data_IF_113038821224
#
_entry.id   IF_113038821224
#
_cell.length_a   1.000
_cell.length_b   1.000
_cell.length_c   1.000
_cell.angle_alpha   90.00
_cell.angle_beta   90.00
_cell.angle_gamma   90.00
#
_symmetry.space_group_name_H-M   'P 1'
#
loop_
_entity.id
_entity.type
_entity.pdbx_description
1 polymer ?
#
# COMPACT_ATOMS: atom_id res chain seq x y z
N UNK A 1 -3.57 -15.11 12.90
CA UNK A 1 -3.61 -13.78 12.74
C UNK A 1 -2.85 -12.91 11.18
N UNK A 2 -3.21 -12.47 10.23
CA UNK A 2 -2.05 -11.96 9.52
C UNK A 2 -1.55 -10.93 10.47
N UNK A 3 -0.15 -11.26 10.91
CA UNK A 3 -0.07 -9.68 11.66
C UNK A 3 0.41 -8.89 10.33
N UNK A 4 -0.23 -7.72 10.48
CA UNK A 4 -0.60 -6.67 9.24
C UNK A 4 0.41 -5.37 9.63
N UNK A 5 1.28 -5.07 9.49
CA UNK A 5 2.82 -4.55 10.03
C UNK A 5 2.42 -2.92 9.21
N UNK A 6 1.63 -1.80 10.04
CA UNK A 6 1.31 -0.62 9.60
C UNK A 6 2.56 0.44 9.84
N UNK A 7 2.30 0.55 8.14
CA UNK A 7 4.06 0.86 7.46
C UNK A 7 4.00 2.67 7.18
N UNK A 8 2.37 2.97 7.43
CA UNK A 8 2.34 4.24 6.73
C UNK A 8 1.11 4.68 6.89
N UNK A 9 0.54 5.92 6.93
CA UNK A 9 -0.54 6.54 6.74
C UNK A 9 -0.80 7.74 6.09
N UNK A 10 -1.82 8.21 5.56
CA UNK A 10 -2.03 9.76 4.66
C UNK A 10 -3.70 10.12 4.87
N UNK A 11 -3.57 11.11 5.22
CA UNK A 11 -4.93 12.25 5.15
C UNK A 11 -5.16 12.36 4.24
N UNK A 12 -6.44 12.50 2.96
CA UNK A 12 -6.89 13.47 2.27
C UNK A 12 -8.16 14.12 2.44
N UNK A 13 -7.69 15.44 2.11
CA UNK A 13 -9.34 16.33 2.44
C UNK A 13 -9.85 16.62 1.11
N UNK A 14 -11.55 15.58 1.09
CA UNK A 14 -12.10 15.85 -0.08
C UNK A 14 -12.79 17.32 0.38
N UNK A 15 -13.75 17.90 -1.19
CA UNK A 15 -13.86 18.75 -1.10
C UNK A 15 -15.00 19.19 -0.42
N UNK A 16 -15.80 18.29 0.22
CA UNK A 16 -17.00 18.15 1.03
C UNK A 16 -16.49 18.11 2.56
N UNK A 17 -15.20 18.52 2.88
CA UNK A 17 -14.79 18.51 4.41
C UNK A 17 -14.59 17.54 5.03
N UNK A 18 -14.75 16.04 3.94
CA UNK A 18 -14.85 15.06 4.60
C UNK A 18 -13.31 14.42 4.91
N UNK A 19 -12.50 13.72 5.56
CA UNK A 19 -11.29 13.42 5.81
C UNK A 19 -11.40 11.82 5.11
N UNK A 20 -10.77 11.47 4.11
CA UNK A 20 -10.22 9.80 3.98
C UNK A 20 -9.01 9.55 4.51
N UNK A 21 -9.10 8.84 5.26
CA UNK A 21 -7.75 8.40 5.92
C UNK A 21 -7.21 6.80 5.06
N UNK A 22 -6.36 7.24 4.76
CA UNK A 22 -5.54 5.64 4.14
C UNK A 22 -4.01 5.25 5.20
N UNK A 23 -4.84 4.06 5.35
CA UNK A 23 -3.50 3.08 6.20
C UNK A 23 -2.66 2.10 5.08
N UNK A 24 -1.61 2.00 5.18
CA UNK A 24 -0.53 0.90 4.37
C UNK A 24 -0.19 0.06 5.43
N UNK A 25 -0.64 -1.08 4.70
CA UNK A 25 0.24 -2.31 5.68
C UNK A 25 1.11 -3.28 4.77
N UNK A 26 2.26 -3.78 5.57
CA UNK A 26 3.12 -4.60 4.50
C UNK A 26 2.60 -6.01 4.80
N UNK A 27 2.05 -6.65 4.23
CA UNK A 27 1.72 -8.09 4.51
C UNK A 27 2.75 -8.61 3.92
N UNK A 28 2.67 -10.14 4.55
CA UNK A 28 3.53 -10.94 4.18
C UNK A 28 2.95 -12.58 4.22
N UNK A 29 3.76 -12.85 3.08
CA UNK A 29 2.78 -14.61 3.50
C UNK A 29 4.42 -15.11 3.69
N UNK A 30 3.92 -16.52 4.29
CA UNK A 30 4.77 -17.13 4.99
C UNK A 30 4.73 -18.90 4.20
N UNK A 31 5.28 -18.68 2.46
CA UNK A 31 5.56 -19.78 1.97
C UNK A 31 6.72 -20.76 2.15
N UNK A 32 6.59 -21.94 2.23
CA UNK A 32 7.76 -22.67 2.27
C UNK A 32 9.25 -22.42 1.41
N UNK A 33 9.10 -21.74 0.59
CA UNK A 33 10.32 -21.10 -0.49
C UNK A 33 10.60 -19.88 -0.86
N UNK A 34 10.22 -19.19 -0.17
CA UNK A 34 10.86 -17.47 0.28
C UNK A 34 9.43 -16.91 0.41
N UNK A 35 9.75 -15.79 1.44
CA UNK A 35 9.04 -14.55 2.24
C UNK A 35 8.34 -13.73 0.79
N UNK A 36 6.80 -13.98 0.63
CA UNK A 36 5.92 -13.06 -0.62
C UNK A 36 5.83 -11.58 0.26
N UNK A 37 5.98 -10.70 -0.51
CA UNK A 37 6.02 -9.22 0.70
C UNK A 37 4.84 -8.42 -0.53
N UNK A 38 3.50 -8.25 0.23
CA UNK A 38 2.50 -7.12 -0.66
C UNK A 38 2.21 -6.13 0.34
N UNK A 39 1.43 -5.11 -0.37
CA UNK A 39 0.61 -4.13 0.22
C UNK A 39 -0.82 -4.71 0.59
N UNK A 40 -1.06 -3.87 1.61
CA UNK A 40 -2.53 -3.52 2.13
C UNK A 40 -2.96 -2.09 2.39
N UNK A 41 -3.84 -1.78 1.60
CA UNK A 41 -4.23 -0.37 1.64
C UNK A 41 -5.89 -0.40 2.49
N UNK A 42 -6.16 0.09 3.38
CA UNK A 42 -7.30 1.00 3.90
C UNK A 42 -7.57 1.89 4.29
N UNK A 43 -8.90 2.21 3.58
CA UNK A 43 -9.38 3.92 3.35
C UNK A 43 -10.74 3.71 4.52
N UNK A 44 -10.89 4.61 5.42
CA UNK A 44 -11.88 5.02 5.72
C UNK A 44 -12.69 6.43 6.02
N UNK A 45 -13.36 6.80 6.18
CA UNK A 45 -14.12 8.34 6.33
C UNK A 45 -13.90 8.91 8.01
N UNK A 46 -13.30 10.30 8.11
CA UNK A 46 -13.56 10.73 9.17
C UNK A 46 -12.96 9.64 10.06
N UNK A 47 -11.65 8.92 9.89
CA UNK A 47 -11.34 7.39 11.11
C UNK A 47 -12.49 7.00 11.77
N UNK A 48 -13.88 6.70 10.60
CA UNK A 48 -15.02 5.52 10.77
C UNK A 48 -14.72 4.95 10.01
N UNK A 49 -14.18 3.66 11.02
CA UNK A 49 -13.99 2.37 10.89
C UNK A 49 -15.64 1.03 10.34
N UNK A 50 -16.84 1.87 10.35
CA UNK A 50 -17.68 1.36 9.88
C UNK A 50 -17.60 1.60 8.10
N UNK A 51 -16.99 2.70 7.42
CA UNK A 51 -16.75 2.25 5.91
C UNK A 51 -15.23 2.10 5.58
N UNK A 52 -14.76 0.69 5.74
CA UNK A 52 -13.60 0.73 5.23
C UNK A 52 -13.88 0.06 3.92
N UNK A 53 -12.87 0.44 2.79
CA UNK A 53 -12.65 -0.37 1.70
C UNK A 53 -11.14 -0.72 1.81
N UNK A 54 -10.94 -2.26 1.95
CA UNK A 54 -9.87 -2.48 2.06
C UNK A 54 -9.29 -3.37 0.43
N UNK A 55 -7.98 -2.58 0.03
CA UNK A 55 -7.32 -3.24 -1.29
C UNK A 55 -6.21 -4.15 -1.15
N UNK A 56 -5.70 -5.58 -1.25
CA UNK A 56 -4.80 -5.96 -1.08
C UNK A 56 -3.92 -6.64 -2.51
N UNK A 57 -2.38 -6.34 -2.36
CA UNK A 57 -1.83 -7.01 -3.64
C UNK A 57 -1.07 -7.62 -3.22
N UNK A 58 -1.17 -9.12 -2.93
CA UNK A 58 -0.49 -10.30 -2.00
C UNK A 58 0.53 -10.70 -3.20
N UNK A 59 0.55 -10.44 -4.60
CA UNK A 59 1.53 -10.91 -5.31
C UNK A 59 2.72 -10.03 -5.66
N UNK A 60 3.42 -9.75 -4.82
CA UNK A 60 4.84 -8.61 -4.86
C UNK A 60 5.59 -9.65 -5.09
N UNK A 61 6.58 -10.55 -5.91
CA UNK A 61 7.01 -11.26 -5.55
C UNK A 61 9.06 -10.41 -5.54
N UNK A 62 8.75 -9.36 -4.82
CA UNK A 62 9.72 -8.32 -4.46
C UNK A 62 10.52 -8.56 -2.93
N UNK A 63 11.71 -7.79 -2.84
CA UNK A 63 12.35 -8.18 -1.25
C UNK A 63 11.60 -7.22 -0.45
N UNK A 64 11.47 -7.29 0.63
CA UNK A 64 11.17 -6.53 1.55
C UNK A 64 10.88 -4.80 1.57
N UNK A 65 12.49 -4.71 1.31
CA UNK A 65 12.75 -3.29 1.19
C UNK A 65 12.26 -2.70 0.08
N UNK A 66 12.07 -3.26 -1.01
CA UNK A 66 11.32 -2.63 -2.21
C UNK A 66 9.55 -2.23 -2.63
N UNK A 67 9.24 -3.83 -1.48
CA UNK A 67 7.87 -3.25 -1.04
C UNK A 67 7.27 -1.90 -0.39
N UNK A 68 8.41 -1.57 0.82
CA UNK A 68 8.15 -0.42 1.66
C UNK A 68 8.91 0.99 0.98
N UNK A 69 9.51 0.42 0.11
CA UNK A 69 9.83 1.97 -1.00
C UNK A 69 8.83 2.00 -1.73
N UNK A 70 7.56 1.51 -2.54
CA UNK A 70 6.87 1.34 -3.03
C UNK A 70 5.89 1.92 -2.10
N UNK A 71 5.42 1.39 -0.94
CA UNK A 71 4.29 2.23 0.06
C UNK A 71 4.28 3.06 0.21
N UNK A 72 6.24 3.92 0.42
CA UNK A 72 6.14 5.16 0.80
C UNK A 72 5.96 5.75 -0.92
N UNK A 73 6.24 5.49 -2.00
CA UNK A 73 5.94 6.35 -3.21
C UNK A 73 4.73 6.33 -3.08
N UNK A 74 3.87 5.71 -2.67
CA UNK A 74 2.40 5.63 -2.69
C UNK A 74 1.98 7.00 -1.85
N UNK A 75 2.48 7.33 -0.75
CA UNK A 75 2.42 7.70 0.41
C UNK A 75 2.05 9.16 -0.18
N UNK A 76 3.49 9.22 -0.58
CA UNK A 76 3.91 10.79 -1.60
C UNK A 76 3.69 10.89 -2.50
N UNK A 77 2.95 10.03 -3.47
CA UNK A 77 1.97 10.32 -5.09
C UNK A 77 0.38 10.37 -4.66
N UNK A 78 -0.36 10.82 -5.01
CA UNK A 78 -1.82 10.82 -5.00
C UNK A 78 -2.19 9.40 -5.82
N UNK A 79 -1.51 8.63 -5.45
CA UNK A 79 -1.56 7.00 -6.10
C UNK A 79 -2.68 6.65 -6.06
N UNK A 80 -3.74 5.82 -6.43
CA UNK A 80 -5.06 4.98 -6.51
C UNK A 80 -4.38 3.54 -6.84
N UNK A 81 -4.92 2.54 -6.28
CA UNK A 81 -4.50 1.29 -6.13
C UNK A 81 -4.09 0.80 -7.52
N UNK A 82 -4.87 1.54 -9.12
CA UNK A 82 -4.82 0.95 -9.99
C UNK A 82 -3.46 1.40 -10.44
N UNK A 83 -3.09 2.77 -10.09
CA UNK A 83 -1.75 3.35 -10.78
C UNK A 83 -0.71 2.92 -9.73
N UNK A 84 -0.36 2.34 -9.05
CA UNK A 84 0.34 1.17 -8.20
C UNK A 84 0.98 0.08 -8.93
N UNK A 85 0.33 -0.15 -9.64
CA UNK A 85 0.76 -1.15 -10.46
C UNK A 85 1.46 -0.38 -11.68
N UNK A 86 1.12 0.82 -12.08
CA UNK A 86 1.87 1.68 -13.54
C UNK A 86 2.84 2.04 -12.64
N UNK A 87 3.14 2.62 -11.08
CA UNK A 87 4.31 2.59 -10.48
C UNK A 87 5.67 1.71 -10.19
N UNK A 88 4.77 0.57 -10.15
CA UNK A 88 5.79 -0.76 -9.92
C UNK A 88 6.67 -0.71 -11.44
N UNK A 89 6.19 -0.43 -12.35
CA UNK A 89 6.62 -0.99 -13.29
C UNK A 89 7.99 0.71 -13.65
N UNK A 90 7.43 1.77 -13.52
CA UNK A 90 8.40 2.81 -13.65
C UNK A 90 9.42 2.10 -12.70
N UNK A 91 9.08 2.46 -11.48
CA UNK A 91 10.18 1.93 -10.43
C UNK A 91 11.31 0.65 -10.50
N UNK A 92 10.33 -0.22 -11.71
CA UNK A 92 11.38 -1.05 -12.13
C UNK A 92 12.07 -0.43 -13.30
N UNK A 93 12.05 0.43 -14.29
CA UNK A 93 12.91 0.78 -15.27
C UNK A 93 13.61 1.94 -14.48
N UNK A 94 13.61 2.19 -13.65
CA UNK A 94 14.46 3.28 -12.48
C UNK A 94 15.60 2.54 -11.95
N UNK A 95 15.56 1.19 -11.73
CA UNK A 95 16.58 0.20 -11.17
C UNK A 95 17.56 -0.27 -12.14
N UNK A 96 17.14 -0.09 -13.29
CA UNK A 96 17.99 -0.59 -14.70
C UNK A 96 18.91 0.04 -15.36
N UNK A 97 19.20 1.50 -14.83
CA UNK A 97 20.06 2.61 -15.18
C UNK A 97 20.74 2.91 -14.04
#
# INVERSE_FOLDING_TARGET
MMNLNLTGSKHLYTQEKSILSLYYYLTHEVSDQIPVYGIQIVSCRNHDFKHIHAETIPHISYSREFVVQLIQHCMNHHVTPTDLFSSVDILMDTMTE
#
